data_IF_277191275132
#
_entry.id   IF_277191275132
#
_cell.length_a   1.000
_cell.length_b   1.000
_cell.length_c   1.000
_cell.angle_alpha   90.00
_cell.angle_beta   90.00
_cell.angle_gamma   90.00
#
_symmetry.space_group_name_H-M   'P 1'
#
loop_
_entity.id
_entity.type
_entity.pdbx_description
1 polymer ?
#
# COMPACT_ATOMS: atom_id res chain seq x y z
N UNK A 1 -4.43 5.16 8.61
CA UNK A 1 -4.79 6.36 7.74
C UNK A 1 -4.00 6.56 6.40
N UNK A 2 -2.60 6.61 7.32
CA UNK A 2 -1.19 6.99 6.11
C UNK A 2 -1.18 6.04 4.93
N UNK A 3 -1.24 4.93 5.34
CA UNK A 3 -0.91 3.50 4.20
C UNK A 3 -2.01 3.46 3.09
N UNK A 4 -3.28 4.10 3.50
CA UNK A 4 -4.07 4.27 2.08
C UNK A 4 -3.78 5.15 1.76
N UNK A 5 -3.38 6.65 2.35
CA UNK A 5 -2.74 8.09 1.64
C UNK A 5 -1.52 7.66 0.89
N UNK A 6 -0.85 6.68 1.34
CA UNK A 6 0.78 6.58 0.49
C UNK A 6 0.34 5.98 -0.81
N UNK A 7 -0.58 5.00 -0.31
CA UNK A 7 -0.96 3.94 -1.44
C UNK A 7 -1.78 4.89 -2.41
N UNK A 8 -2.55 5.05 -2.58
CA UNK A 8 -3.10 6.16 -3.46
C UNK A 8 -1.81 6.99 -4.42
N UNK A 9 -1.24 7.93 -3.46
CA UNK A 9 0.46 8.66 -4.49
C UNK A 9 0.66 8.19 -5.04
N UNK A 10 1.30 6.63 -4.68
CA UNK A 10 2.33 6.28 -5.18
C UNK A 10 1.86 5.62 -6.03
N UNK A 11 0.61 4.86 -5.94
CA UNK A 11 -0.07 4.32 -7.07
C UNK A 11 -0.47 5.45 -8.45
N UNK A 12 -0.57 6.46 -7.82
CA UNK A 12 -0.96 7.66 -9.05
C UNK A 12 -0.19 7.80 -9.85
N UNK A 13 1.25 8.33 -9.00
CA UNK A 13 2.67 8.74 -9.28
C UNK A 13 3.27 7.30 -10.55
N UNK A 14 2.94 6.12 -10.17
CA UNK A 14 3.16 5.13 -10.74
C UNK A 14 2.34 5.30 -11.79
N UNK A 15 1.33 5.29 -12.16
CA UNK A 15 -0.24 5.17 -13.17
C UNK A 15 0.48 6.28 -14.61
N UNK A 16 1.01 7.63 -13.94
CA UNK A 16 1.29 8.63 -14.36
C UNK A 16 2.67 8.64 -15.43
N UNK A 17 3.81 7.51 -14.24
CA UNK A 17 4.80 7.04 -15.03
C UNK A 17 4.73 6.58 -16.11
N UNK A 18 4.07 5.42 -15.99
CA UNK A 18 3.70 4.12 -17.38
C UNK A 18 2.61 5.02 -18.01
N UNK A 19 1.95 5.88 -17.90
CA UNK A 19 0.81 6.43 -18.83
C UNK A 19 -0.60 5.19 -18.83
N UNK A 20 -0.67 4.98 -17.81
CA UNK A 20 -1.82 3.93 -17.88
C UNK A 20 -2.76 4.62 -17.00
N UNK A 21 -3.96 4.25 -16.75
CA UNK A 21 -5.11 4.33 -16.14
C UNK A 21 -5.54 3.39 -14.81
N UNK A 22 -5.70 3.91 -14.18
CA UNK A 22 -5.86 3.98 -12.77
C UNK A 22 -7.66 2.97 -11.92
N UNK A 23 -8.18 2.77 -11.48
CA UNK A 23 -9.05 2.25 -10.79
C UNK A 23 -8.66 2.99 -9.11
N UNK A 24 -9.27 4.10 -9.20
CA UNK A 24 -8.84 4.81 -7.57
C UNK A 24 -9.66 3.58 -6.81
N UNK A 25 -10.54 3.53 -6.85
CA UNK A 25 -10.92 2.73 -5.53
C UNK A 25 -10.63 1.35 -5.19
N UNK A 26 -10.03 0.39 -6.42
CA UNK A 26 -9.01 -0.82 -6.77
C UNK A 26 -7.63 -0.13 -5.92
N UNK A 27 -6.89 0.31 -6.37
CA UNK A 27 -6.05 1.63 -5.33
C UNK A 27 -6.01 1.18 -4.61
N UNK A 28 -6.80 2.23 -4.08
CA UNK A 28 -7.45 2.33 -1.90
C UNK A 28 -7.50 0.84 -1.12
N UNK A 29 -8.49 0.03 -2.06
CA UNK A 29 -8.45 -1.18 -1.47
C UNK A 29 -7.72 -1.88 -1.39
N UNK A 30 -6.50 -1.97 -2.29
CA UNK A 30 -5.18 -3.30 -2.61
C UNK A 30 -3.97 -2.27 -1.12
N UNK A 31 -4.62 -0.96 -1.04
CA UNK A 31 -3.52 -0.87 0.10
C UNK A 31 -3.70 -0.72 1.13
N UNK A 32 -4.73 -1.49 1.52
CA UNK A 32 -5.18 -1.90 2.84
C UNK A 32 -5.35 -2.78 3.10
N UNK A 33 -5.44 -4.20 1.71
CA UNK A 33 -5.59 -5.55 1.60
C UNK A 33 -4.50 -6.58 2.57
N UNK A 34 -2.77 -6.06 2.65
CA UNK A 34 -2.32 -6.35 3.34
C UNK A 34 -2.67 -7.01 5.43
N UNK A 35 -3.50 -5.90 5.96
CA UNK A 35 -4.40 -5.81 6.81
C UNK A 35 -5.04 -7.01 7.31
N UNK A 36 -5.66 -7.38 6.19
CA UNK A 36 -6.91 -8.76 6.33
C UNK A 36 -6.16 -9.86 6.84
N UNK A 37 -4.73 -9.83 7.05
CA UNK A 37 -4.82 -10.79 7.97
C UNK A 37 -4.54 -11.01 9.28
N UNK A 38 -5.06 -9.63 9.81
CA UNK A 38 -5.82 -9.36 11.26
C UNK A 38 -7.21 -10.09 11.63
N UNK A 39 -7.52 -10.71 10.81
CA UNK A 39 -9.47 -11.39 10.25
C UNK A 39 -8.62 -12.68 10.27
N UNK A 40 -7.54 -13.32 9.76
CA UNK A 40 -6.96 -14.74 9.44
C UNK A 40 -6.46 -15.33 10.42
N UNK A 41 -7.64 -16.34 11.24
CA UNK A 41 -7.07 -16.99 12.34
C UNK A 41 -5.37 -17.82 11.71
N UNK A 42 -4.57 -17.84 13.10
CA UNK A 42 -3.40 -18.47 13.13
C UNK A 42 -2.16 -18.07 11.86
N UNK A 43 -2.58 -17.30 11.10
CA UNK A 43 -1.60 -16.04 10.14
C UNK A 43 -1.02 -14.77 11.01
N UNK A 44 0.15 -14.69 11.05
CA UNK A 44 0.92 -13.84 11.94
C UNK A 44 0.44 -12.19 11.31
N UNK A 45 0.60 -11.53 11.62
CA UNK A 45 0.16 -10.11 11.13
C UNK A 45 1.32 -9.32 10.86
N UNK A 46 1.67 -8.41 10.07
CA UNK A 46 3.28 -8.53 9.04
C UNK A 46 4.04 -9.53 9.14
N UNK A 47 3.63 -10.42 8.74
CA UNK A 47 3.96 -11.89 8.31
C UNK A 47 3.97 -12.28 6.69
N UNK A 48 3.14 -13.80 5.72
CA UNK A 48 2.93 -13.38 4.38
C UNK A 48 2.28 -12.64 3.85
N UNK A 49 1.32 -12.02 4.47
CA UNK A 49 0.79 -10.91 3.59
C UNK A 49 0.86 -9.44 3.20
N UNK A 50 2.60 -9.69 4.15
CA UNK A 50 3.31 -7.93 4.03
C UNK A 50 4.56 -8.47 3.31
N UNK A 51 4.77 -9.67 2.95
CA UNK A 51 6.05 -10.10 2.31
C UNK A 51 5.98 -9.68 1.06
N UNK A 52 6.54 -9.10 0.56
CA UNK A 52 7.12 -7.72 -1.19
C UNK A 52 7.31 -9.08 -1.79
N UNK A 53 8.11 -10.52 -1.24
CA UNK A 53 8.52 -11.29 -2.51
C UNK A 53 6.71 -12.29 -2.64
N UNK A 54 5.71 -12.49 -1.70
CA UNK A 54 4.89 -13.14 -1.63
C UNK A 54 3.45 -12.36 -2.89
N UNK A 55 3.76 -11.13 -2.83
CA UNK A 55 3.13 -9.59 -3.27
C UNK A 55 3.95 -9.99 -4.66
N UNK A 56 4.98 -9.93 -5.35
CA UNK A 56 6.11 -9.83 -6.83
C UNK A 56 4.90 -11.49 -7.06
N UNK A 57 4.98 -12.85 -6.82
CA UNK A 57 4.53 -13.95 -7.06
C UNK A 57 3.22 -13.87 -7.23
N UNK A 58 2.20 -13.19 -6.73
CA UNK A 58 0.85 -13.12 -7.23
C UNK A 58 0.96 -12.14 -7.71
N UNK A 59 1.87 -11.28 -8.14
CA UNK A 59 1.69 -10.63 -9.74
C UNK A 59 2.24 -10.18 -10.60
N UNK A 60 3.38 -11.79 -10.87
CA UNK A 60 3.82 -12.19 -12.06
C UNK A 60 2.69 -12.50 -13.06
N UNK A 61 2.10 -12.90 -12.58
CA UNK A 61 0.85 -13.60 -13.71
C UNK A 61 -0.17 -12.27 -14.19
N UNK A 62 -0.44 -11.35 -13.29
CA UNK A 62 -0.72 -9.95 -13.48
C UNK A 62 -0.17 -9.09 -14.36
N UNK A 63 1.40 -9.08 -14.32
CA UNK A 63 2.35 -8.72 -14.97
C UNK A 63 2.27 -9.22 -16.41
N UNK A 64 2.45 -10.29 -16.45
CA UNK A 64 1.84 -11.10 -18.01
C UNK A 64 0.68 -10.86 -18.82
N UNK A 65 -0.15 -10.52 -17.85
CA UNK A 65 -1.34 -10.31 -18.58
C UNK A 65 -1.71 -8.72 -18.98
N UNK A 66 -1.24 -8.02 -18.16
CA UNK A 66 -1.44 -6.81 -18.27
C UNK A 66 -0.42 -5.81 -18.19
N UNK A 67 0.37 -6.14 -18.60
CA UNK A 67 2.07 -5.79 -18.36
C UNK A 67 1.96 -4.52 -17.69
N UNK A 68 2.30 -3.15 -17.88
CA UNK A 68 2.45 -2.13 -17.47
C UNK A 68 0.99 -1.44 -16.72
N UNK A 69 -0.14 -1.91 -17.08
CA UNK A 69 -1.17 -1.86 -15.92
C UNK A 69 -1.55 -2.25 -14.98
N UNK A 70 -0.77 -3.18 -14.49
CA UNK A 70 -0.50 -3.93 -13.35
C UNK A 70 0.30 -3.04 -12.18
N UNK A 71 1.31 -2.17 -12.54
CA UNK A 71 2.03 -1.24 -12.28
C UNK A 71 1.45 -0.36 -10.87
N UNK A 72 0.58 0.29 -11.58
CA UNK A 72 0.27 1.28 -10.00
C UNK A 72 -0.74 0.18 -8.88
N UNK A 73 -0.81 -0.91 -9.40
CA UNK A 73 -1.82 -1.70 -8.53
C UNK A 73 -0.95 -2.23 -7.74
N UNK A 74 0.67 -2.78 -8.21
CA UNK A 74 1.28 -3.25 -7.69
C UNK A 74 2.45 -2.51 -6.24
N UNK A 75 2.56 -0.89 -7.05
CA UNK A 75 2.77 -0.29 -5.91
C UNK A 75 2.28 -0.11 -5.05
N UNK A 76 0.83 0.05 -4.89
CA UNK A 76 0.08 0.37 -4.25
C UNK A 76 0.16 -0.71 -3.08
N UNK A 77 0.00 -1.66 -3.42
CA UNK A 77 -0.02 -2.91 -2.55
C UNK A 77 1.70 -2.88 -1.34
N UNK A 78 2.44 -3.10 -1.91
CA UNK A 78 4.10 -3.76 -1.46
C UNK A 78 4.23 -2.18 -0.60
N UNK A 79 3.92 -0.68 -1.33
CA UNK A 79 4.06 0.35 -0.09
C UNK A 79 4.01 0.15 1.29
N UNK A 80 2.79 -0.85 1.45
CA UNK A 80 1.94 -0.82 2.81
C UNK A 80 3.53 -1.17 3.68
N UNK A 81 3.83 -2.42 3.22
CA UNK A 81 5.04 -2.94 3.70
C UNK A 81 5.90 -2.38 3.77
N UNK A 82 6.89 -2.14 2.77
CA UNK A 82 7.80 -1.33 2.39
C UNK A 82 7.83 0.25 3.04
N UNK A 83 7.09 0.70 3.64
CA UNK A 83 6.99 2.22 3.68
C UNK A 83 5.92 2.34 4.89
N UNK A 84 5.18 2.46 5.23
CA UNK A 84 3.60 2.06 5.96
C UNK A 84 4.49 1.35 7.11
N UNK A 85 4.65 -0.14 6.69
CA UNK A 85 4.97 -0.95 8.13
C UNK A 85 6.54 -0.77 8.23
N UNK A 86 6.93 -0.84 7.22
CA UNK A 86 8.71 -0.25 7.32
C UNK A 86 9.13 0.60 8.82
N UNK A 87 8.22 1.86 8.20
CA UNK A 87 8.50 2.83 9.33
C UNK A 87 7.80 3.16 10.65
N UNK A 88 6.51 2.26 10.57
CA UNK A 88 5.49 2.14 11.60
C UNK A 88 5.06 0.64 11.97
N UNK A 89 5.77 0.09 13.94
CA UNK A 89 4.95 -0.86 14.11
C UNK A 89 5.77 -1.89 14.66
N UNK A 90 6.93 -2.04 14.37
CA UNK A 90 7.64 -2.63 15.17
C UNK A 90 8.54 -3.88 14.50
N UNK A 91 8.25 -3.70 13.38
CA UNK A 91 9.11 -4.87 12.26
C UNK A 91 7.96 -5.65 11.70
N UNK A 92 8.33 -6.02 10.19
CA UNK A 92 7.67 -6.78 9.18
C UNK A 92 8.93 -7.76 8.62
N UNK A 93 8.22 -8.82 8.26
CA UNK A 93 8.85 -10.04 7.14
C UNK A 93 8.82 -9.93 5.90
N UNK A 94 9.71 -8.68 5.77
CA UNK A 94 9.47 -8.03 4.20
C UNK A 94 10.05 -9.12 3.43
N UNK A 95 10.85 -10.30 3.47
CA UNK A 95 11.43 -11.12 2.50
C UNK A 95 11.07 -12.45 2.72
N UNK A 96 9.65 -12.65 3.60
CA UNK A 96 8.94 -14.47 3.86
C UNK A 96 8.53 -14.87 2.69
N UNK A 97 8.50 -16.65 1.73
CA UNK A 97 9.43 -16.87 3.44
C UNK A 97 10.74 -17.55 3.21
N UNK A 98 11.30 -16.69 2.42
CA UNK A 98 13.08 -16.91 2.23
C UNK A 98 14.05 -16.64 3.86
N UNK A 99 12.76 -15.81 4.54
CA UNK A 99 13.53 -15.49 6.12
C UNK A 99 12.39 -14.82 7.35
N UNK A 100 12.65 -15.10 8.22
CA UNK A 100 11.64 -14.62 9.02
C UNK A 100 11.78 -13.57 9.74
N UNK A 101 13.03 -13.04 9.44
CA UNK A 101 13.57 -11.36 10.19
C UNK A 101 12.79 -10.31 9.69
N UNK A 102 12.79 -9.60 10.95
CA UNK A 102 12.05 -8.55 10.79
C UNK A 102 12.72 -7.29 10.58
N UNK A 103 11.84 -6.55 9.62
CA UNK A 103 12.52 -5.16 8.97
C UNK A 103 12.12 -3.76 9.33
N UNK A 104 12.71 -2.86 9.69
CA UNK A 104 11.78 -1.46 10.03
C UNK A 104 12.15 -0.69 11.30
N UNK A 105 11.94 0.80 11.27
CA UNK A 105 12.46 1.43 12.29
C UNK A 105 10.99 0.95 13.12
N UNK A 106 11.75 0.63 14.73
CA UNK A 106 10.62 0.05 15.75
C UNK A 106 10.13 1.38 16.43
N UNK A 107 9.66 2.40 15.23
CA UNK A 107 9.14 3.60 15.53
C UNK A 107 7.34 2.81 16.12
N UNK A 108 6.44 3.21 17.74
CA UNK A 108 5.54 2.72 17.96
C UNK A 108 4.14 3.15 17.19
N UNK A 109 3.01 2.78 16.36
CA UNK A 109 2.08 3.30 15.77
C UNK A 109 1.45 4.58 16.54
N UNK A 110 1.46 4.39 17.79
CA UNK A 110 1.21 5.09 18.86
C UNK A 110 1.89 6.38 18.75
N UNK A 111 3.18 6.42 18.38
CA UNK A 111 3.83 7.67 18.81
C UNK A 111 3.43 8.85 18.29
N UNK A 112 3.52 9.88 18.95
CA UNK A 112 3.55 11.35 17.89
C UNK A 112 3.96 11.29 16.82
N UNK A 113 4.85 10.67 16.45
CA UNK A 113 6.08 10.63 15.54
C UNK A 113 5.11 9.46 14.19
N UNK A 114 4.65 8.70 14.90
CA UNK A 114 3.88 8.14 13.77
C UNK A 114 2.10 8.87 13.44
N UNK A 115 2.00 9.05 14.39
CA UNK A 115 0.75 9.64 14.23
C UNK A 115 0.50 11.18 13.14
N UNK A 116 1.79 12.04 13.67
CA UNK A 116 2.25 13.17 12.51
C UNK A 116 2.22 12.71 10.99
N UNK A 117 3.11 11.49 11.15
CA UNK A 117 3.18 11.34 9.74
C UNK A 117 2.02 10.47 8.63
N UNK A 118 1.45 9.81 9.19
CA UNK A 118 0.13 9.34 9.38
C UNK A 118 -0.95 10.51 8.18
N UNK A 119 -0.96 11.99 9.45
CA UNK A 119 -1.49 12.58 9.29
C UNK A 119 -1.11 13.64 7.96
N UNK A 120 -0.21 13.86 7.91
CA UNK A 120 0.88 14.47 6.62
C UNK A 120 0.43 13.51 5.44
N UNK A 121 0.74 12.58 5.52
CA UNK A 121 0.54 11.61 4.14
C UNK A 121 -1.18 11.58 3.67
N UNK A 122 -2.26 11.67 4.81
CA UNK A 122 -3.14 12.26 4.64
C UNK A 122 -3.48 12.82 4.00
N UNK A 123 -2.94 14.47 4.80
CA UNK A 123 -3.03 15.75 3.68
C UNK A 123 -2.84 15.95 2.39
N UNK A 124 -1.45 15.59 2.07
CA UNK A 124 -0.82 15.31 0.54
C UNK A 124 -1.88 14.45 0.34
N UNK A 125 -2.38 12.60 0.41
CA UNK A 125 -3.12 12.69 -0.46
C UNK A 125 -4.47 13.31 -0.93
N UNK A 126 -5.15 13.88 -0.26
CA UNK A 126 -6.35 14.99 0.35
C UNK A 126 -5.76 16.34 -0.73
N UNK A 127 -4.53 16.64 -0.46
CA UNK A 127 -4.15 17.66 -1.74
C UNK A 127 -4.40 17.38 -2.79
N UNK A 128 -3.59 16.21 -3.46
CA UNK A 128 -3.37 15.27 -4.77
C UNK A 128 -4.53 15.22 -6.01
N UNK A 129 -5.61 14.51 -4.21
CA UNK A 129 -6.93 14.27 -4.85
C UNK A 129 -7.87 15.42 -5.33
N UNK A 130 -7.88 16.15 -4.69
CA UNK A 130 -8.37 17.15 -4.97
C UNK A 130 -8.03 18.16 -6.25
N UNK A 131 -6.65 18.59 -6.59
CA UNK A 131 -6.03 18.58 -7.32
C UNK A 131 -6.06 18.22 -9.08
N UNK A 132 -6.34 17.29 -9.01
CA UNK A 132 -6.53 15.69 -9.94
C UNK A 132 -7.93 15.68 -10.10
N UNK A 133 -8.68 16.44 -9.47
CA UNK A 133 -10.34 16.11 -9.48
C UNK A 133 -10.56 14.69 -9.21
N UNK A 134 -10.18 13.91 -8.94
CA UNK A 134 -9.91 12.06 -8.29
C UNK A 134 -10.80 12.19 -7.35
N UNK A 135 -11.57 13.18 -6.66
CA UNK A 135 -12.70 13.12 -5.38
C UNK A 135 -13.96 12.79 -6.42
N UNK A 136 -14.23 13.75 -7.55
CA UNK A 136 -15.23 13.40 -7.97
C UNK A 136 -15.75 11.99 -8.32
N UNK A 137 -14.66 11.15 -8.44
CA UNK A 137 -14.89 9.73 -9.06
C UNK A 137 -15.42 8.71 -8.05
N UNK A 138 -15.23 9.06 -6.67
CA UNK A 138 -15.62 8.56 -5.25
C UNK A 138 -16.99 9.35 -4.84
N UNK A 139 -17.39 9.69 -5.16
CA UNK A 139 -18.44 10.87 -4.90
C UNK A 139 -19.71 10.40 -6.45
N UNK A 140 -19.24 9.93 -6.99
CA UNK A 140 -20.50 9.32 -7.62
C UNK A 140 -21.53 8.37 -7.84
N UNK A 141 -22.52 8.44 -7.67
CA UNK A 141 -23.56 7.61 -7.52
C UNK A 141 -23.33 6.18 -8.22
N UNK A 142 -23.24 4.58 -7.93
CA UNK A 142 -22.90 3.56 -7.87
C UNK A 142 -24.65 2.84 -8.00
#
# INVERSE_FOLDING_TARGET
MGHFAIGYVFGKLTAQATKTKMNIPLILTLSLIPDVDILVPYVEHRGPFHSVIMTAIVFIPLFALYGKMASPYFVALIQHSLIGDYIAGGGVQLLWPLTSQLYGMNISIRSPTNITLEWLAFLVATIVMVKTKDTQILLQPH
#
